data_IF_034837965447
#
_entry.id   IF_034837965447
#
_cell.length_a   1.000
_cell.length_b   1.000
_cell.length_c   1.000
_cell.angle_alpha   90.00
_cell.angle_beta   90.00
_cell.angle_gamma   90.00
#
_symmetry.space_group_name_H-M   'P 1'
#
loop_
_entity.id
_entity.type
_entity.pdbx_description
1 polymer ?
#
# COMPACT_ATOMS: atom_id res chain seq x y z
N UNK A 1 28.03 32.55 -3.41
CA UNK A 1 27.56 31.10 -3.32
C UNK A 1 26.39 31.34 -2.59
N UNK A 2 25.00 31.47 -3.57
CA UNK A 2 23.84 31.24 -2.83
C UNK A 2 22.73 30.86 -3.64
N UNK A 3 22.34 30.59 -5.14
CA UNK A 3 21.44 30.36 -5.69
C UNK A 3 20.82 28.65 -5.45
N UNK A 4 22.39 27.81 -5.56
CA UNK A 4 21.88 26.35 -5.38
C UNK A 4 21.60 25.67 -4.17
N UNK A 5 22.18 26.58 -2.68
CA UNK A 5 21.22 26.26 -1.55
C UNK A 5 20.12 26.74 -1.20
N UNK A 6 19.83 27.72 -1.71
CA UNK A 6 17.91 28.02 -1.93
C UNK A 6 17.22 27.21 -2.52
N UNK A 7 17.67 26.92 -3.85
CA UNK A 7 16.90 26.02 -5.09
C UNK A 7 16.68 24.30 -3.62
N UNK A 8 17.61 23.99 -3.20
CA UNK A 8 17.27 23.02 -2.59
C UNK A 8 16.62 22.82 -1.16
N UNK A 9 16.70 23.87 -1.05
CA UNK A 9 15.17 24.26 0.86
C UNK A 9 13.83 24.48 -0.21
N UNK A 10 13.97 24.72 -1.20
CA UNK A 10 12.22 25.20 -1.80
C UNK A 10 12.15 23.82 -2.31
N UNK A 11 12.34 23.11 -2.81
CA UNK A 11 12.38 21.53 -3.09
C UNK A 11 12.50 20.60 -2.04
N UNK A 12 13.12 20.66 -0.93
CA UNK A 12 13.13 19.70 -0.17
C UNK A 12 11.54 20.19 0.89
N UNK A 13 10.96 21.41 0.99
CA UNK A 13 9.83 21.71 1.68
C UNK A 13 8.37 21.87 0.96
N UNK A 14 8.92 21.64 -0.45
CA UNK A 14 8.06 21.08 -1.70
C UNK A 14 7.72 19.65 -1.72
N UNK A 15 8.66 19.04 -1.38
CA UNK A 15 8.45 17.33 -1.56
C UNK A 15 8.04 16.60 -0.13
N UNK A 16 8.55 17.18 0.94
CA UNK A 16 7.47 17.40 2.09
C UNK A 16 6.64 17.51 2.14
N UNK A 17 5.96 18.86 2.11
CA UNK A 17 4.50 18.86 1.16
C UNK A 17 3.37 17.76 1.05
N UNK A 18 3.86 17.55 -0.42
CA UNK A 18 3.57 16.24 -1.02
C UNK A 18 3.52 15.38 -0.53
N UNK A 19 4.40 14.94 0.10
CA UNK A 19 4.96 13.41 0.61
C UNK A 19 4.26 13.57 2.03
N UNK A 20 3.69 14.60 2.85
CA UNK A 20 2.71 15.07 3.57
C UNK A 20 1.62 14.41 3.28
N UNK A 21 0.47 15.09 2.53
CA UNK A 21 -0.64 15.42 1.77
C UNK A 21 -0.75 13.93 1.41
N UNK A 22 0.39 12.89 0.35
CA UNK A 22 0.30 11.64 0.50
C UNK A 22 -0.01 10.95 1.73
N UNK A 23 0.79 10.87 3.00
CA UNK A 23 0.49 10.30 3.97
C UNK A 23 -0.68 10.52 4.57
N UNK A 24 -1.29 11.50 4.26
CA UNK A 24 -2.93 11.74 5.03
C UNK A 24 -3.87 10.59 4.38
N UNK A 25 -3.64 10.97 2.84
CA UNK A 25 -4.56 10.03 1.76
C UNK A 25 -4.58 8.46 2.15
N UNK A 26 -2.91 7.96 2.17
CA UNK A 26 -2.87 7.05 2.65
C UNK A 26 -3.79 6.27 3.92
N UNK A 27 -3.65 7.41 4.75
CA UNK A 27 -4.19 6.87 6.24
C UNK A 27 -5.82 6.48 6.12
N UNK A 28 -6.61 8.06 5.51
CA UNK A 28 -7.78 7.80 4.85
C UNK A 28 -8.39 6.69 4.29
N UNK A 29 -7.65 6.19 3.27
CA UNK A 29 -7.99 5.21 2.55
C UNK A 29 -8.05 4.44 3.22
N UNK A 30 -6.98 3.74 4.11
CA UNK A 30 -6.61 2.70 4.69
C UNK A 30 -7.85 2.23 6.12
N UNK A 31 -8.25 3.32 6.12
CA UNK A 31 -9.74 3.77 7.73
C UNK A 31 -10.69 2.99 6.65
N UNK A 32 -10.96 3.91 5.62
CA UNK A 32 -12.16 3.71 4.68
C UNK A 32 -11.99 1.94 4.39
N UNK A 33 -10.84 1.61 3.98
CA UNK A 33 -11.03 -0.15 3.41
C UNK A 33 -11.65 -0.76 4.85
N UNK A 34 -10.72 -0.51 6.13
CA UNK A 34 -10.78 -1.21 6.80
C UNK A 34 -12.23 -1.73 7.74
N UNK A 35 -12.84 -0.41 7.80
CA UNK A 35 -14.10 -0.16 8.11
C UNK A 35 -15.12 -0.76 7.06
N UNK A 36 -14.78 -0.60 5.95
CA UNK A 36 -15.74 -1.23 4.96
C UNK A 36 -15.32 -2.65 4.75
N UNK A 37 -14.50 -3.33 5.13
CA UNK A 37 -14.25 -4.49 6.03
C UNK A 37 -14.53 -5.19 6.87
N UNK A 38 -15.27 -4.61 8.24
CA UNK A 38 -15.60 -5.01 9.29
C UNK A 38 -16.68 -4.66 9.11
N UNK A 39 -17.84 -4.18 8.21
CA UNK A 39 -19.31 -4.16 8.30
C UNK A 39 -19.70 -5.41 6.95
N UNK A 40 -18.31 -6.11 6.34
CA UNK A 40 -18.88 -7.47 6.07
C UNK A 40 -18.47 -8.77 6.66
N UNK A 41 -17.65 -8.28 7.85
CA UNK A 41 -17.14 -9.51 8.78
C UNK A 41 -18.21 -9.57 9.99
N UNK A 42 -18.77 -8.78 10.40
CA UNK A 42 -19.56 -8.90 11.54
C UNK A 42 -20.80 -9.89 11.24
N UNK A 43 -20.80 -10.84 10.63
CA UNK A 43 -21.82 -11.80 10.30
C UNK A 43 -20.63 -13.74 10.00
N UNK A 44 -19.88 -13.33 10.07
CA UNK A 44 -18.68 -14.26 10.35
C UNK A 44 -17.45 -14.50 11.17
N UNK A 45 -17.70 -14.67 12.44
CA UNK A 45 -16.77 -14.85 13.44
C UNK A 45 -15.55 -15.79 13.08
N UNK A 46 -14.40 -15.21 13.16
CA UNK A 46 -12.88 -15.86 13.31
C UNK A 46 -12.27 -16.08 12.68
N UNK A 47 -12.37 -16.36 11.09
CA UNK A 47 -11.41 -16.97 10.38
C UNK A 47 -10.60 -16.39 9.61
N UNK A 48 -10.59 -15.62 9.31
CA UNK A 48 -9.31 -14.43 8.61
C UNK A 48 -8.50 -13.03 8.97
N UNK A 49 -7.28 -13.50 10.03
CA UNK A 49 -6.52 -12.40 9.84
C UNK A 49 -6.01 -11.56 8.88
N UNK A 50 -5.84 -12.20 7.60
CA UNK A 50 -5.09 -12.39 6.56
C UNK A 50 -5.60 -10.98 5.89
N UNK A 51 -6.92 -10.72 6.04
CA UNK A 51 -7.44 -9.62 4.99
C UNK A 51 -7.21 -8.50 5.39
N UNK A 52 -7.55 -8.00 7.04
CA UNK A 52 -7.24 -7.00 7.85
C UNK A 52 -5.56 -6.46 7.77
N UNK A 53 -4.76 -7.70 7.31
CA UNK A 53 -3.28 -7.43 7.17
C UNK A 53 -2.98 -5.97 5.93
N UNK A 54 -3.47 -6.14 4.84
CA UNK A 54 -3.36 -5.11 4.00
C UNK A 54 -3.92 -3.68 4.56
N UNK A 55 -4.97 -3.44 3.99
CA UNK A 55 -5.73 -1.99 4.92
C UNK A 55 -4.98 -1.92 6.35
N UNK A 56 -4.31 -2.48 7.42
CA UNK A 56 -3.69 -1.80 8.55
C UNK A 56 -2.56 -1.42 8.03
N UNK A 57 -1.52 -2.10 6.94
CA UNK A 57 -0.25 -2.09 7.07
C UNK A 57 -0.39 -0.78 6.05
N UNK A 58 -1.26 -0.43 5.26
CA UNK A 58 -1.23 1.16 4.70
C UNK A 58 -1.45 1.82 5.40
N UNK A 59 -2.51 1.92 6.62
CA UNK A 59 -2.55 2.80 7.72
C UNK A 59 -1.02 2.96 8.18
N UNK A 60 -0.10 2.19 8.52
CA UNK A 60 0.99 2.30 9.34
C UNK A 60 2.21 2.58 8.66
N UNK A 61 2.13 2.69 6.68
CA UNK A 61 2.84 3.32 6.34
C UNK A 61 2.56 4.62 6.14
N UNK A 62 1.49 4.97 6.31
CA UNK A 62 0.74 6.08 5.54
C UNK A 62 1.75 7.13 7.35
N UNK A 63 1.16 6.64 8.14
CA UNK A 63 1.18 7.20 9.47
C UNK A 63 2.97 7.95 9.82
N UNK A 64 3.64 6.45 9.27
CA UNK A 64 4.98 6.34 8.94
C UNK A 64 5.87 7.40 8.24
N UNK A 65 5.17 7.75 6.99
CA UNK A 65 5.39 8.53 6.19
C UNK A 65 4.78 10.62 6.42
N UNK A 66 3.57 10.31 7.50
CA UNK A 66 3.29 11.52 7.86
C UNK A 66 4.31 12.06 8.97
N UNK A 67 4.24 11.13 9.73
CA UNK A 67 5.31 11.94 10.76
C UNK A 67 7.24 12.22 10.30
N UNK A 68 7.54 11.44 9.38
CA UNK A 68 8.48 12.22 8.59
C UNK A 68 8.48 13.16 7.75
N UNK A 69 7.11 13.67 7.19
CA UNK A 69 7.25 14.82 6.21
C UNK A 69 6.85 15.58 7.01
N UNK A 70 6.35 15.56 8.49
CA UNK A 70 5.87 16.42 9.37
C UNK A 70 7.53 17.09 9.81
N UNK A 71 8.48 16.00 10.33
CA UNK A 71 9.91 16.21 10.93
C UNK A 71 10.52 17.13 9.91
N UNK A 72 10.12 17.16 8.30
CA UNK A 72 11.27 17.41 7.57
C UNK A 72 10.56 18.64 6.95
N UNK A 73 9.17 18.63 7.49
CA UNK A 73 8.69 20.56 7.15
C UNK A 73 9.33 21.38 8.18
N UNK A 74 9.27 20.51 9.77
CA UNK A 74 9.53 21.47 10.92
C UNK A 74 11.30 21.62 10.90
N UNK A 75 11.66 20.82 10.26
CA UNK A 75 13.00 21.06 9.94
C UNK A 75 13.62 21.62 9.12
N UNK A 76 12.57 22.13 7.93
CA UNK A 76 12.80 23.36 7.09
C UNK A 76 12.51 24.54 7.26
N UNK A 77 11.49 24.36 7.84
CA UNK A 77 11.38 25.59 8.66
C UNK A 77 11.73 26.14 10.19
N UNK A 78 12.53 25.52 11.10
CA UNK A 78 13.26 25.98 11.78
C UNK A 78 14.65 25.66 11.15
N UNK A 79 15.44 26.80 11.44
CA UNK A 79 17.10 26.61 10.51
C UNK A 79 17.57 25.93 12.15
N UNK A 80 17.37 24.99 12.49
CA UNK A 80 17.92 24.37 13.60
C UNK A 80 18.73 23.01 12.69
N UNK A 81 20.10 23.30 12.51
CA UNK A 81 21.05 22.17 12.09
C UNK A 81 20.66 20.85 12.24
N UNK A 82 20.68 20.42 14.06
CA UNK A 82 20.41 19.42 14.71
C UNK A 82 18.88 19.12 14.31
N UNK A 83 17.54 19.40 13.69
CA UNK A 83 16.37 19.14 12.99
C UNK A 83 16.64 18.52 11.81
N UNK A 84 17.45 18.95 10.68
CA UNK A 84 17.38 18.57 9.73
C UNK A 84 18.61 17.54 9.36
N UNK A 85 19.67 17.00 10.63
CA UNK A 85 20.54 15.74 10.53
C UNK A 85 19.96 14.77 11.47
N UNK A 86 18.52 14.99 12.39
CA UNK A 86 17.42 14.37 12.43
C UNK A 86 17.26 13.48 11.49
N UNK A 87 16.54 14.63 10.86
CA UNK A 87 15.88 14.00 9.27
C UNK A 87 16.47 12.89 8.69
N UNK A 88 18.10 13.27 8.83
CA UNK A 88 19.05 12.55 7.33
C UNK A 88 18.89 11.02 8.39
N UNK A 89 19.33 11.03 9.46
CA UNK A 89 19.75 10.04 10.22
C UNK A 89 18.02 9.11 10.28
N UNK A 90 17.22 9.84 10.28
CA UNK A 90 15.88 8.64 10.40
C UNK A 90 15.84 8.12 8.86
N UNK A 91 16.05 9.14 7.67
CA UNK A 91 15.55 9.18 6.29
C UNK A 91 17.10 7.47 6.46
N UNK A 92 18.21 7.73 6.50
CA UNK A 92 19.32 6.48 6.60
C UNK A 92 19.05 5.55 7.05
N UNK A 93 18.55 5.31 8.10
CA UNK A 93 18.20 4.34 8.97
C UNK A 93 16.81 3.41 8.46
N UNK A 94 15.82 3.76 7.23
CA UNK A 94 15.05 3.88 6.81
C UNK A 94 15.23 3.49 5.22
N UNK A 95 16.35 3.74 5.08
CA UNK A 95 17.23 3.17 3.56
C UNK A 95 17.49 1.58 4.18
N UNK A 96 18.29 1.78 5.24
CA UNK A 96 18.74 0.22 5.56
C UNK A 96 17.90 -1.20 5.80
N UNK A 97 16.74 -0.66 6.47
CA UNK A 97 15.33 -1.36 6.73
C UNK A 97 14.60 -1.79 5.34
N UNK A 98 14.61 -0.96 4.53
CA UNK A 98 14.02 -1.17 2.91
C UNK A 98 15.24 -2.06 2.19
N UNK A 99 16.43 -1.86 2.29
CA UNK A 99 17.31 -3.14 1.76
C UNK A 99 17.15 -4.48 2.35
N UNK A 100 16.97 -4.35 3.91
CA UNK A 100 16.90 -5.76 4.86
C UNK A 100 15.46 -6.28 4.23
N UNK A 101 14.73 -5.35 4.03
CA UNK A 101 13.11 -5.93 3.88
C UNK A 101 12.97 -6.58 2.10
N UNK A 102 13.72 -5.93 1.36
CA UNK A 102 14.12 -6.30 0.11
C UNK A 102 14.61 -7.43 0.24
N UNK A 103 15.86 -8.00 0.35
CA UNK A 103 16.63 -9.01 0.49
C UNK A 103 15.76 -9.96 1.18
N UNK A 104 15.20 -10.23 2.52
CA UNK A 104 14.25 -11.03 3.17
C UNK A 104 13.05 -11.36 1.81
N UNK A 105 12.91 -10.51 1.35
CA UNK A 105 11.25 -10.84 0.40
C UNK A 105 12.08 -11.15 -0.87
N UNK A 106 13.19 -11.14 -1.27
CA UNK A 106 13.57 -11.83 -2.19
C UNK A 106 13.88 -13.46 -1.81
N UNK A 107 15.11 -13.45 -0.96
CA UNK A 107 15.08 -14.96 -0.24
C UNK A 107 13.68 -16.26 -0.14
N UNK A 108 13.05 -15.24 0.31
CA UNK A 108 11.46 -15.64 0.58
C UNK A 108 10.65 -16.65 -0.63
N UNK A 109 11.15 -15.47 -1.54
CA UNK A 109 10.13 -15.79 -3.43
C UNK A 109 11.05 -16.97 -3.88
N UNK A 110 12.40 -16.71 -3.60
CA UNK A 110 13.15 -17.50 -4.12
C UNK A 110 13.42 -19.30 -3.57
N UNK A 111 13.06 -19.10 -1.98
CA UNK A 111 13.52 -20.09 -1.27
C UNK A 111 12.15 -21.21 -0.91
N UNK A 112 11.56 -21.03 -0.85
CA UNK A 112 9.54 -21.28 -0.92
C UNK A 112 8.45 -21.24 -2.04
N UNK A 113 7.95 -22.32 -2.31
CA UNK A 113 6.82 -21.90 -2.49
C UNK A 113 5.65 -21.61 -1.70
N UNK A 114 5.92 -21.49 -0.75
CA UNK A 114 4.94 -21.05 0.48
C UNK A 114 4.24 -19.84 0.52
N UNK A 115 4.68 -18.63 0.00
CA UNK A 115 4.05 -17.72 -0.35
C UNK A 115 2.84 -17.51 -1.40
N UNK A 116 3.43 -18.73 -2.64
CA UNK A 116 2.05 -18.80 -3.41
C UNK A 116 0.56 -19.68 -2.62
N UNK A 117 1.20 -20.73 -1.88
CA UNK A 117 -0.13 -21.08 -0.82
C UNK A 117 -0.95 -20.52 -0.25
N UNK A 118 0.01 -19.56 0.47
CA UNK A 118 -0.89 -18.40 1.39
C UNK A 118 -1.63 -17.42 0.52
N UNK A 119 -0.77 -17.35 -0.53
CA UNK A 119 -1.86 -16.12 -1.32
C UNK A 119 -3.03 -16.86 -2.02
N UNK A 120 -2.99 -17.58 -2.46
CA UNK A 120 -4.31 -19.03 -2.95
C UNK A 120 -4.67 -18.54 -2.01
N UNK A 121 -4.33 -18.95 -0.79
CA UNK A 121 -5.84 -19.50 0.36
C UNK A 121 -6.27 -17.61 0.59
N UNK A 122 -5.70 -16.98 0.15
CA UNK A 122 -6.20 -15.60 0.63
C UNK A 122 -7.01 -15.19 -0.26
N UNK A 123 -6.57 -15.56 -1.64
CA UNK A 123 -7.53 -15.21 -2.76
C UNK A 123 -8.70 -15.80 -2.50
N UNK A 124 -8.51 -17.25 -2.04
CA UNK A 124 -9.52 -18.06 -2.22
C UNK A 124 -10.58 -17.53 -1.59
N UNK A 125 -10.35 -16.65 0.27
CA UNK A 125 -11.56 -16.43 0.66
C UNK A 125 -12.04 -15.37 0.52
N UNK A 126 -11.12 -14.36 -0.65
CA UNK A 126 -12.09 -13.09 -1.22
C UNK A 126 -13.28 -13.59 -1.95
N UNK A 127 -13.11 -14.74 -2.88
CA UNK A 127 -14.26 -15.60 -3.75
C UNK A 127 -14.98 -16.09 -2.89
N UNK A 128 -14.66 -17.01 -2.01
CA UNK A 128 -15.79 -17.76 -1.05
C UNK A 128 -16.97 -16.18 -0.34
N UNK A 129 -16.34 -15.74 0.09
CA UNK A 129 -16.80 -14.76 0.74
C UNK A 129 -17.76 -13.90 -0.21
N UNK A 130 -17.85 -13.94 -1.87
CA UNK A 130 -18.52 -13.48 -2.89
C UNK A 130 -18.65 -11.78 -2.62
N UNK A 131 -17.90 -10.89 -2.10
CA UNK A 131 -17.56 -9.32 -2.25
C UNK A 131 -17.37 -8.87 -3.86
N UNK A 132 -18.56 -9.32 -4.51
CA UNK A 132 -18.62 -9.03 -6.13
C UNK A 132 -17.71 -7.08 -6.34
N UNK A 133 -17.63 -6.16 -5.26
CA UNK A 133 -16.46 -5.03 -5.57
C UNK A 133 -15.44 -5.81 -5.41
N UNK A 134 -14.76 -6.35 -4.54
CA UNK A 134 -13.54 -6.55 -3.97
C UNK A 134 -13.37 -7.31 -5.71
N UNK A 135 -14.03 -8.91 -6.03
CA UNK A 135 -13.66 -9.68 -7.18
C UNK A 135 -13.98 -9.09 -8.45
N UNK A 136 -14.65 -8.28 -8.49
CA UNK A 136 -14.46 -6.94 -10.14
C UNK A 136 -13.18 -6.63 -10.07
N UNK A 137 -12.97 -6.01 -8.90
CA UNK A 137 -11.54 -4.95 -8.49
C UNK A 137 -10.35 -5.56 -9.12
N UNK A 138 -9.90 -7.05 -8.13
CA UNK A 138 -9.02 -7.91 -8.91
C UNK A 138 -8.60 -8.48 -10.36
N UNK A 139 -10.40 -9.34 -10.66
CA UNK A 139 -10.35 -9.47 -11.65
C UNK A 139 -9.81 -8.04 -12.81
N UNK A 140 -10.06 -7.18 -12.44
CA UNK A 140 -9.48 -5.77 -13.57
C UNK A 140 -8.06 -5.91 -13.45
N UNK A 141 -8.08 -5.57 -12.03
CA UNK A 141 -6.34 -5.14 -12.04
C UNK A 141 -5.34 -6.17 -12.76
N UNK A 142 -6.20 -7.81 -12.39
CA UNK A 142 -4.30 -8.79 -13.00
C UNK A 142 -5.72 -9.39 -14.16
N UNK A 143 -6.20 -8.87 -14.93
CA UNK A 143 -6.81 -9.56 -15.72
C UNK A 143 -7.23 -10.96 -16.20
N UNK A 144 -7.66 -11.35 -15.06
CA UNK A 144 -8.50 -12.53 -14.67
C UNK A 144 -9.53 -12.75 -14.29
N UNK A 145 -9.92 -14.09 -14.63
CA UNK A 145 -11.35 -14.24 -14.18
C UNK A 145 -11.68 -15.52 -13.55
N UNK A 146 -12.03 -15.08 -12.32
CA UNK A 146 -12.45 -16.96 -11.29
C UNK A 146 -10.95 -16.85 -10.44
N UNK A 147 -11.50 -17.63 -9.75
CA UNK A 147 -9.94 -18.15 -8.55
C UNK A 147 -9.43 -19.45 -9.09
N UNK A 148 -9.72 -20.29 -10.03
CA UNK A 148 -9.13 -21.52 -10.83
C UNK A 148 -8.79 -21.19 -11.74
N UNK A 149 -7.80 -22.00 -12.89
CA UNK A 149 -7.27 -21.29 -14.12
C UNK A 149 -8.13 -22.25 -15.11
N UNK A 150 -8.83 -22.13 -15.37
CA UNK A 150 -9.61 -22.46 -16.80
C UNK A 150 -9.72 -21.10 -18.05
N UNK A 151 -8.13 -21.60 -18.51
CA UNK A 151 -7.67 -20.27 -19.17
C UNK A 151 -9.34 -19.76 -20.22
N UNK A 152 -10.06 -19.32 -19.64
CA UNK A 152 -10.99 -18.85 -20.71
C UNK A 152 -10.42 -17.34 -21.06
N UNK A 153 -10.02 -17.53 -22.23
CA UNK A 153 -9.77 -16.28 -22.94
C UNK A 153 -10.61 -15.40 -23.39
N UNK A 154 -10.59 -14.23 -22.55
CA UNK A 154 -11.96 -13.46 -22.60
C UNK A 154 -11.43 -12.75 -24.14
N UNK A 155 -11.70 -12.38 -24.97
CA UNK A 155 -11.36 -11.48 -25.92
C UNK A 155 -12.24 -10.17 -25.43
N UNK A 156 -12.00 -9.38 -26.11
CA UNK A 156 -12.26 -7.77 -25.59
C UNK A 156 -13.38 -7.64 -25.96
N UNK A 157 -14.58 -7.82 -26.82
CA UNK A 157 -15.76 -7.81 -27.09
C UNK A 157 -16.90 -8.41 -26.34
N UNK A 158 -16.22 -9.76 -24.94
CA UNK A 158 -17.17 -9.98 -24.03
C UNK A 158 -17.53 -9.36 -23.16
N UNK A 159 -15.77 -8.51 -22.78
CA UNK A 159 -15.52 -8.18 -21.32
C UNK A 159 -16.79 -6.25 -21.71
N UNK A 160 -17.57 -6.36 -22.71
CA UNK A 160 -18.44 -5.19 -23.25
C UNK A 160 -19.73 -5.26 -23.08
N UNK A 161 -19.50 -6.62 -23.35
CA UNK A 161 -21.34 -7.29 -23.61
C UNK A 161 -21.52 -7.95 -22.22
N UNK A 162 -20.68 -8.34 -21.03
CA UNK A 162 -21.10 -8.47 -19.80
C UNK A 162 -21.49 -6.76 -19.23
N UNK A 163 -20.70 -6.20 -18.99
CA UNK A 163 -21.09 -4.93 -18.59
C UNK A 163 -22.59 -4.27 -19.21
N UNK A 164 -23.21 -4.77 -20.27
CA UNK A 164 -24.64 -4.59 -20.93
C UNK A 164 -25.91 -5.38 -19.66
N UNK A 165 -25.30 -6.29 -19.42
CA UNK A 165 -26.14 -7.07 -18.53
C UNK A 165 -26.24 -6.98 -17.15
N UNK A 166 -26.00 -6.23 -16.44
CA UNK A 166 -25.24 -5.63 -15.14
C UNK A 166 -26.18 -4.26 -14.78
#
# INVERSE_FOLDING_TARGET
>A
MGCCSIFGRFLLFALNITTFLIGIAFIVIGIIYEVGFIEVTDHLDNVFPAMHVAPILLIVVGCVIFIISFLGCCGAWRRSSCMLLTYAVVLIIILLLQIALAIYAFIVINNSDDWKHDLIEALRSVFDRGDQQAIEFFQQTLQCCGFDHRPVFIPASLVTMLWIRS
#
